data_IF_352609729891
#
_entry.id   IF_352609729891
#
_cell.length_a   1.000
_cell.length_b   1.000
_cell.length_c   1.000
_cell.angle_alpha   90.00
_cell.angle_beta   90.00
_cell.angle_gamma   90.00
#
_symmetry.space_group_name_H-M   'P 1'
#
loop_
_entity.id
_entity.type
_entity.pdbx_description
1 polymer ?
#
# COMPACT_ATOMS: atom_id res chain seq x y z
N UNK A 1 19.62 -4.98 52.73
CA UNK A 1 19.94 -5.94 52.87
C UNK A 1 19.13 -7.30 52.96
N UNK A 2 20.06 -8.47 52.49
CA UNK A 2 19.72 -9.98 52.76
C UNK A 2 19.98 -10.14 51.36
N UNK A 3 20.85 -11.06 50.22
CA UNK A 3 20.92 -12.43 50.01
C UNK A 3 20.31 -12.57 48.66
N UNK A 4 20.92 -12.33 47.63
CA UNK A 4 21.77 -13.52 46.67
C UNK A 4 21.17 -15.00 46.85
N UNK A 5 21.06 -15.76 45.90
CA UNK A 5 20.42 -17.00 45.69
C UNK A 5 19.80 -17.61 43.91
N UNK A 6 21.71 -17.86 43.53
CA UNK A 6 21.60 -18.07 42.07
C UNK A 6 21.44 -19.65 42.50
N UNK A 7 20.57 -20.20 41.20
CA UNK A 7 20.64 -21.29 40.44
C UNK A 7 20.50 -21.91 39.43
N UNK A 8 21.32 -22.61 38.38
CA UNK A 8 21.58 -22.71 37.22
C UNK A 8 21.41 -24.06 36.65
N UNK A 9 21.12 -24.31 36.03
CA UNK A 9 21.57 -25.73 35.12
C UNK A 9 20.45 -26.78 34.99
N UNK A 10 20.37 -28.31 34.75
CA UNK A 10 20.94 -28.54 33.56
C UNK A 10 20.16 -29.47 31.97
N UNK A 11 20.36 -29.28 31.30
CA UNK A 11 20.46 -30.23 30.04
C UNK A 11 19.57 -31.60 30.36
N UNK A 12 19.04 -32.43 28.99
CA UNK A 12 18.81 -33.57 28.67
C UNK A 12 18.47 -33.65 27.49
N UNK A 13 19.37 -33.63 26.86
CA UNK A 13 19.08 -34.56 25.07
C UNK A 13 19.46 -35.80 25.36
N UNK A 14 18.80 -36.92 24.73
CA UNK A 14 18.84 -37.89 24.08
C UNK A 14 18.37 -38.36 23.01
N UNK A 15 18.70 -39.29 22.16
CA UNK A 15 18.69 -39.67 20.84
C UNK A 15 18.55 -41.42 20.60
N UNK A 16 17.93 -42.08 19.27
CA UNK A 16 18.06 -43.07 18.69
C UNK A 16 16.62 -44.11 19.06
N UNK A 17 16.34 -44.85 17.98
CA UNK A 17 16.41 -45.17 16.89
C UNK A 17 15.86 -46.35 16.14
N UNK A 18 15.51 -47.01 15.21
CA UNK A 18 15.20 -47.87 14.39
C UNK A 18 13.27 -48.52 14.63
N UNK A 19 12.83 -48.74 13.60
CA UNK A 19 13.08 -49.30 12.46
C UNK A 19 12.04 -50.38 11.93
N UNK A 20 11.05 -50.49 11.05
CA UNK A 20 10.46 -51.34 9.94
C UNK A 20 9.75 -51.16 8.63
N UNK A 21 10.02 -51.01 7.51
CA UNK A 21 9.73 -51.22 6.20
C UNK A 21 8.27 -50.65 6.32
N UNK A 22 8.19 -49.66 5.13
CA UNK A 22 7.48 -49.62 4.08
C UNK A 22 5.95 -50.19 3.29
N UNK A 23 5.67 -49.34 3.06
CA UNK A 23 3.89 -49.31 1.86
C UNK A 23 4.57 -48.10 1.25
N UNK A 24 4.38 -48.04 -0.22
CA UNK A 24 4.53 -46.68 -1.13
C UNK A 24 3.67 -46.61 -1.32
N UNK A 25 2.86 -45.40 -1.02
CA UNK A 25 1.76 -44.48 -1.94
C UNK A 25 2.39 -42.55 -2.02
N UNK A 26 3.10 -42.32 -2.95
CA UNK A 26 3.47 -41.16 -2.95
C UNK A 26 2.19 -40.12 -3.35
N UNK A 27 2.01 -39.36 -2.84
CA UNK A 27 1.38 -37.64 -3.01
C UNK A 27 2.34 -37.05 -4.19
N UNK A 28 1.67 -36.41 -5.06
CA UNK A 28 2.45 -35.43 -6.13
C UNK A 28 2.27 -34.08 -5.46
N UNK A 29 3.93 -33.77 -5.03
CA UNK A 29 4.36 -32.59 -5.25
C UNK A 29 3.07 -31.11 -4.90
N UNK A 30 3.23 -30.73 -3.68
CA UNK A 30 3.26 -29.47 -3.13
C UNK A 30 4.64 -28.73 -2.95
N UNK A 31 5.06 -28.11 -3.91
CA UNK A 31 5.98 -27.50 -3.22
C UNK A 31 5.89 -26.00 -3.02
N UNK A 32 5.67 -26.10 -1.50
CA UNK A 32 5.14 -24.81 -0.42
C UNK A 32 6.28 -23.70 -0.77
N UNK A 33 6.19 -23.10 -1.95
CA UNK A 33 6.64 -21.95 -2.36
C UNK A 33 6.77 -20.80 -1.41
N UNK A 34 7.67 -21.00 -0.56
CA UNK A 34 8.48 -20.13 0.50
C UNK A 34 8.46 -18.79 -0.43
N UNK A 35 7.50 -18.11 -0.57
CA UNK A 35 7.10 -16.94 -0.32
C UNK A 35 8.19 -15.81 0.78
N UNK A 36 9.36 -16.19 -0.06
CA UNK A 36 10.27 -15.20 1.28
C UNK A 36 10.19 -13.75 1.01
N UNK A 37 9.76 -13.20 1.75
CA UNK A 37 8.93 -12.17 1.67
C UNK A 37 10.28 -11.11 1.56
N UNK A 38 10.51 -10.73 0.49
CA UNK A 38 11.37 -9.74 -0.51
C UNK A 38 11.39 -8.17 0.75
N UNK A 39 11.84 -7.98 1.48
CA UNK A 39 11.79 -6.78 2.68
C UNK A 39 11.57 -5.71 1.73
N UNK A 40 10.28 -4.80 1.69
CA UNK A 40 10.67 -3.70 1.22
C UNK A 40 11.65 -2.98 1.90
N UNK A 41 12.50 -2.31 1.20
CA UNK A 41 13.78 -1.90 1.94
C UNK A 41 13.51 -0.94 2.63
N UNK A 42 14.98 -0.96 3.54
CA UNK A 42 14.95 -0.17 5.08
C UNK A 42 13.95 0.19 5.49
N UNK A 43 13.58 -0.99 6.88
CA UNK A 43 13.13 -0.18 8.27
C UNK A 43 14.12 1.43 8.39
N UNK A 44 13.11 2.60 8.83
CA UNK A 44 13.82 3.35 8.97
C UNK A 44 14.23 3.47 10.09
N UNK A 45 16.01 3.96 10.03
CA UNK A 45 16.65 4.08 11.33
C UNK A 45 16.15 4.55 12.45
N UNK A 46 16.24 4.19 13.71
CA UNK A 46 15.21 4.50 14.69
C UNK A 46 15.60 5.72 15.13
N UNK A 47 14.31 6.50 14.98
CA UNK A 47 13.86 7.65 15.29
C UNK A 47 14.17 8.53 13.91
N UNK A 48 13.46 7.89 12.82
CA UNK A 48 13.69 9.01 11.90
C UNK A 48 12.14 8.88 11.34
N UNK A 49 11.42 10.14 11.44
CA UNK A 49 10.02 9.70 10.46
C UNK A 49 10.36 9.60 9.08
N UNK A 50 9.26 8.97 8.72
CA UNK A 50 9.12 9.31 6.59
C UNK A 50 8.01 10.08 6.97
N UNK A 51 7.89 11.04 6.13
CA UNK A 51 6.87 12.75 6.01
C UNK A 51 6.28 11.72 4.34
N UNK A 52 4.91 11.93 4.62
CA UNK A 52 4.31 11.48 3.82
C UNK A 52 3.32 12.55 3.44
N UNK A 53 2.88 13.00 2.40
CA UNK A 53 1.98 13.89 1.69
C UNK A 53 0.18 13.18 2.11
N UNK A 54 -0.57 13.97 2.69
CA UNK A 54 -1.89 13.15 2.84
C UNK A 54 -2.74 14.55 2.19
N UNK A 55 -3.56 13.95 1.24
CA UNK A 55 -4.67 14.74 0.36
C UNK A 55 -5.89 14.21 1.54
N UNK A 56 -6.55 14.72 1.94
CA UNK A 56 -7.99 14.65 2.91
C UNK A 56 -9.41 14.04 2.37
N UNK A 57 -8.74 14.73 0.74
CA UNK A 57 -10.07 14.36 0.40
C UNK A 57 -11.71 15.36 0.20
N UNK A 58 -12.09 14.54 -0.40
CA UNK A 58 -13.59 15.58 -0.57
C UNK A 58 -14.56 14.84 0.15
N UNK A 59 -16.18 15.26 0.57
CA UNK A 59 -17.45 14.66 1.13
C UNK A 59 -16.76 14.34 2.88
N UNK A 60 -17.10 12.39 2.55
CA UNK A 60 -16.47 11.54 3.82
C UNK A 60 -15.04 11.91 3.84
N UNK A 61 -14.34 12.20 3.27
CA UNK A 61 -12.97 12.52 3.23
C UNK A 61 -12.23 12.76 4.32
N UNK A 62 -12.17 14.01 4.50
CA UNK A 62 -11.78 14.59 6.36
C UNK A 62 -11.93 13.36 6.88
N UNK A 63 -13.10 12.48 7.45
CA UNK A 63 -13.19 12.01 8.31
C UNK A 63 -12.68 10.43 8.07
N UNK A 64 -12.49 10.28 7.45
CA UNK A 64 -11.75 8.80 6.64
C UNK A 64 -10.07 9.33 7.03
N UNK A 65 -9.82 10.25 6.74
CA UNK A 65 -8.22 10.82 6.72
C UNK A 65 -7.99 10.88 8.12
N UNK A 66 -8.80 11.35 8.78
CA UNK A 66 -8.80 11.18 10.83
C UNK A 66 -8.31 9.88 10.97
N UNK A 67 -9.53 8.95 10.45
CA UNK A 67 -9.49 7.21 11.12
C UNK A 67 -8.06 6.85 10.61
N UNK A 68 -8.04 7.07 9.24
CA UNK A 68 -6.49 6.87 9.05
C UNK A 68 -5.31 6.94 10.04
N UNK A 69 -5.37 8.36 9.99
CA UNK A 69 -4.22 8.75 11.13
C UNK A 69 -3.86 8.52 12.11
N UNK A 70 -5.35 8.43 12.98
CA UNK A 70 -5.43 7.60 14.58
C UNK A 70 -4.97 5.94 14.55
N UNK A 71 -5.23 5.04 13.07
CA UNK A 71 -4.99 3.71 13.16
C UNK A 71 -3.47 3.56 12.84
N UNK A 72 -2.97 4.74 12.49
CA UNK A 72 -1.03 4.59 11.97
C UNK A 72 -0.50 5.37 13.55
N UNK A 73 -1.26 5.94 14.13
CA UNK A 73 -0.47 6.66 15.62
C UNK A 73 -0.55 5.47 16.27
N UNK A 74 -1.74 5.07 16.48
CA UNK A 74 -2.27 3.52 17.28
C UNK A 74 -1.17 2.43 16.68
N UNK A 75 -0.61 2.16 15.68
CA UNK A 75 -0.05 1.27 14.99
C UNK A 75 1.31 1.69 15.54
N UNK A 76 1.73 2.92 16.21
CA UNK A 76 3.40 3.43 16.20
C UNK A 76 4.19 3.59 14.90
N UNK A 77 3.56 4.04 14.57
CA UNK A 77 4.21 4.11 12.65
C UNK A 77 4.81 5.37 12.49
N UNK A 78 6.07 5.45 11.98
CA UNK A 78 6.69 6.79 12.32
C UNK A 78 6.76 7.74 11.06
N UNK A 79 5.50 8.06 11.03
CA UNK A 79 5.45 8.95 9.87
C UNK A 79 4.76 10.31 10.41
N UNK A 80 5.36 11.17 9.48
CA UNK A 80 4.76 12.59 9.55
C UNK A 80 3.92 13.41 8.87
N UNK A 81 2.60 13.59 8.70
CA UNK A 81 1.92 14.07 7.28
C UNK A 81 2.17 14.79 7.09
N UNK A 82 2.26 15.45 5.85
CA UNK A 82 2.37 17.25 5.09
C UNK A 82 1.01 16.93 4.42
N UNK A 83 0.23 17.79 5.31
CA UNK A 83 -1.55 17.69 5.03
C UNK A 83 -1.38 18.89 3.84
N UNK A 84 -1.85 18.57 2.81
CA UNK A 84 -2.52 19.29 1.43
C UNK A 84 -3.44 18.76 0.78
N UNK A 85 -3.82 20.57 0.68
CA UNK A 85 -5.44 20.21 0.46
C UNK A 85 -5.64 20.89 -1.40
N UNK A 86 -6.58 20.45 -1.54
CA UNK A 86 -6.92 20.73 -3.40
C UNK A 86 -7.04 22.43 -3.37
N UNK A 87 -6.52 23.26 -4.45
CA UNK A 87 -7.11 24.52 -4.69
C UNK A 87 -8.55 24.50 -5.13
N UNK A 88 -9.00 25.71 -4.98
CA UNK A 88 -10.41 26.15 -5.09
C UNK A 88 -10.87 26.36 -6.51
N UNK A 89 -10.01 26.82 -7.21
CA UNK A 89 -9.57 27.04 -8.54
C UNK A 89 -8.70 26.03 -9.25
N UNK A 90 -8.95 26.33 -10.61
CA UNK A 90 -8.42 25.12 -11.46
C UNK A 90 -6.97 26.17 -11.51
N UNK A 91 -5.97 25.16 -11.62
CA UNK A 91 -4.31 25.98 -11.99
C UNK A 91 -4.28 25.53 -13.46
N UNK A 92 -3.94 26.38 -13.96
CA UNK A 92 -3.46 26.67 -15.59
C UNK A 92 -2.38 25.90 -16.16
N UNK A 93 -1.70 25.61 -14.98
CA UNK A 93 -0.10 24.29 -15.24
C UNK A 93 -0.76 23.48 -15.41
N UNK A 94 -1.39 23.06 -14.64
CA UNK A 94 -2.03 21.16 -14.46
C UNK A 94 -3.50 20.51 -15.23
N UNK A 95 -3.96 21.87 -15.37
CA UNK A 95 -5.54 22.39 -16.32
C UNK A 95 -6.49 21.26 -15.35
N UNK A 96 -5.99 21.41 -13.89
CA UNK A 96 -7.09 20.97 -13.03
C UNK A 96 -7.11 21.69 -11.62
N UNK A 97 -7.62 21.03 -10.74
CA UNK A 97 -7.92 21.52 -9.12
C UNK A 97 -6.63 21.19 -8.27
N UNK A 98 -5.71 20.25 -8.81
CA UNK A 98 -4.11 19.47 -8.22
C UNK A 98 -3.31 20.65 -9.04
N UNK A 99 -2.94 21.59 -7.97
CA UNK A 99 -1.65 22.42 -8.05
C UNK A 99 -0.56 22.38 -8.22
N UNK A 100 0.62 22.85 -8.68
CA UNK A 100 1.46 22.26 -9.24
C UNK A 100 2.58 22.02 -7.33
N UNK A 101 2.17 22.67 -6.50
CA UNK A 101 2.53 22.96 -4.94
C UNK A 101 2.41 21.43 -4.61
N UNK A 102 1.34 21.07 -4.91
CA UNK A 102 0.67 19.41 -4.32
C UNK A 102 1.42 18.62 -4.86
N UNK A 103 1.56 18.72 -6.01
CA UNK A 103 2.29 17.66 -7.14
C UNK A 103 3.97 17.74 -6.45
N UNK A 104 4.15 18.78 -6.19
CA UNK A 104 5.83 19.09 -5.29
C UNK A 104 5.92 18.60 -4.37
N UNK A 105 4.53 18.66 -3.18
CA UNK A 105 4.66 17.92 -2.19
C UNK A 105 4.78 16.15 -2.18
N UNK A 106 4.20 15.93 -3.52
CA UNK A 106 4.18 14.42 -3.03
C UNK A 106 5.49 14.28 -3.89
N UNK A 107 6.49 14.36 -5.00
CA UNK A 107 7.77 14.67 -5.37
C UNK A 107 8.58 14.58 -4.50
N UNK A 108 8.78 15.50 -3.53
CA UNK A 108 9.42 15.53 -2.58
C UNK A 108 9.65 14.80 -1.28
N UNK A 109 8.41 14.42 -1.08
CA UNK A 109 7.69 13.10 0.12
C UNK A 109 8.16 11.49 -0.17
N UNK A 110 7.78 11.78 -2.06
CA UNK A 110 8.09 10.09 -2.49
C UNK A 110 6.37 9.09 -2.34
N UNK A 111 5.99 9.68 -1.27
CA UNK A 111 4.87 8.92 -0.81
C UNK A 111 3.61 10.07 -0.81
N UNK A 112 2.18 9.21 -1.26
CA UNK A 112 1.34 10.07 -1.26
C UNK A 112 -0.15 9.54 -0.69
N UNK A 113 -1.09 9.61 0.17
CA UNK A 113 -2.36 9.12 0.26
C UNK A 113 -3.18 10.30 0.41
N UNK A 114 -4.37 9.55 -0.41
CA UNK A 114 -5.85 10.54 -0.47
C UNK A 114 -6.78 9.51 -0.52
N UNK A 115 -7.60 10.48 0.26
CA UNK A 115 -9.05 10.24 0.36
C UNK A 115 -9.82 10.07 -1.26
N UNK A 116 -11.29 10.04 -0.72
CA UNK A 116 -12.22 10.02 -2.12
C UNK A 116 -12.03 11.65 -2.40
N UNK A 117 -11.83 11.77 -3.84
CA UNK A 117 -11.79 13.24 -4.67
C UNK A 117 -12.57 13.31 -5.45
N UNK A 118 -13.55 14.46 -5.30
CA UNK A 118 -14.89 14.81 -6.48
C UNK A 118 -14.51 15.51 -7.62
N UNK A 119 -14.61 14.81 -8.86
CA UNK A 119 -13.92 15.19 -10.01
C UNK A 119 -15.43 15.57 -10.38
N UNK A 120 -15.71 17.02 -10.39
CA UNK A 120 -16.76 18.11 -11.26
C UNK A 120 -16.97 16.96 -12.97
N UNK A 121 -18.31 17.16 -12.65
CA UNK A 121 -18.57 16.54 -14.39
C UNK A 121 -18.87 17.78 -14.91
N UNK A 122 -17.90 18.25 -15.86
CA UNK A 122 -18.39 19.60 -16.80
C UNK A 122 -17.22 19.22 -18.48
N UNK A 123 -17.46 19.75 -19.07
CA UNK A 123 -16.15 20.21 -20.05
C UNK A 123 -15.84 21.10 -19.84
N UNK A 124 -14.17 20.65 -19.83
CA UNK A 124 -13.39 21.39 -19.50
C UNK A 124 -11.81 21.41 -18.68
N UNK A 125 -12.06 20.61 -17.75
CA UNK A 125 -11.22 20.14 -16.73
C UNK A 125 -10.44 18.95 -16.52
N UNK A 126 -9.25 18.75 -16.43
CA UNK A 126 -9.42 17.84 -16.64
C UNK A 126 -9.48 16.72 -14.78
N UNK A 127 -9.89 14.96 -14.96
CA UNK A 127 -10.16 14.60 -13.68
C UNK A 127 -8.76 14.21 -12.65
N UNK A 128 -9.20 15.06 -11.48
CA UNK A 128 -8.22 14.96 -10.23
C UNK A 128 -7.26 13.66 -10.59
N UNK A 129 -8.02 12.40 -10.21
CA UNK A 129 -7.32 11.36 -10.21
C UNK A 129 -6.34 10.86 -11.30
N UNK A 130 -6.77 11.27 -12.68
CA UNK A 130 -6.48 11.21 -13.90
C UNK A 130 -4.98 12.35 -14.07
N UNK A 131 -4.94 13.19 -13.16
CA UNK A 131 -4.54 14.37 -13.34
C UNK A 131 -2.89 13.96 -12.37
N UNK A 132 -2.94 13.48 -11.44
CA UNK A 132 -2.47 12.79 -10.73
C UNK A 132 -1.51 11.74 -11.05
N UNK A 133 -2.27 10.72 -11.87
CA UNK A 133 -1.46 9.51 -12.21
C UNK A 133 -0.27 10.10 -13.61
N UNK A 134 -0.96 10.94 -14.53
CA UNK A 134 0.03 11.81 -15.61
C UNK A 134 1.06 12.65 -14.78
N UNK A 135 1.01 13.61 -13.94
CA UNK A 135 1.89 14.55 -13.90
C UNK A 135 3.02 13.87 -12.30
N UNK A 136 2.43 12.62 -12.21
CA UNK A 136 3.28 11.58 -11.21
C UNK A 136 3.65 10.63 -11.81
N UNK A 137 3.50 10.69 -13.20
CA UNK A 137 3.90 8.84 -13.99
C UNK A 137 3.60 7.73 -13.27
N UNK A 138 2.62 7.59 -12.70
CA UNK A 138 2.02 6.51 -11.60
C UNK A 138 1.38 5.46 -13.08
N UNK A 139 2.55 4.52 -13.19
CA UNK A 139 2.01 3.29 -14.50
C UNK A 139 1.30 2.26 -14.00
N UNK A 140 1.68 2.05 -12.91
CA UNK A 140 1.26 0.63 -11.97
C UNK A 140 0.06 1.14 -11.13
N UNK A 141 -1.41 0.51 -12.00
CA UNK A 141 -2.46 0.69 -10.62
C UNK A 141 -2.88 -0.92 -10.06
N UNK A 142 -2.14 -0.88 -9.18
CA UNK A 142 -1.83 -2.69 -7.98
C UNK A 142 -3.28 -2.70 -7.14
N UNK A 143 -4.41 -3.49 -7.20
CA UNK A 143 -5.24 -3.66 -6.74
C UNK A 143 -5.52 -5.02 -6.12
N UNK A 144 -5.01 -5.54 -4.82
CA UNK A 144 -5.19 -6.32 -4.30
C UNK A 144 -6.64 -6.78 -4.09
N UNK A 145 -7.08 -8.19 -4.34
CA UNK A 145 -8.75 -8.45 -4.11
C UNK A 145 -8.34 -9.82 -3.22
N UNK A 146 -8.66 -9.58 -1.98
CA UNK A 146 -8.91 -11.10 -1.36
C UNK A 146 -10.06 -11.20 -0.49
N UNK A 147 -10.62 -12.36 -0.12
CA UNK A 147 -11.65 -12.56 0.95
C UNK A 147 -11.40 -12.48 2.11
N UNK A 148 -12.19 -11.57 3.02
CA UNK A 148 -12.24 -11.45 4.31
C UNK A 148 -12.66 -12.19 5.27
N UNK A 149 -11.73 -12.39 6.41
CA UNK A 149 -13.10 -13.17 7.20
C UNK A 149 -13.89 -12.89 8.02
N UNK A 150 -14.90 -13.05 8.43
CA UNK A 150 -16.10 -12.81 8.64
C UNK A 150 -16.79 -12.37 8.25
N UNK A 151 -16.87 -12.01 6.65
CA UNK A 151 -17.93 -11.38 5.77
C UNK A 151 -18.02 -12.35 4.26
N UNK A 152 -19.38 -12.51 4.45
CA UNK A 152 -20.16 -14.09 3.20
C UNK A 152 -20.24 -13.17 2.17
N UNK A 153 -19.54 -13.76 0.87
CA UNK A 153 -19.50 -13.35 -0.38
C UNK A 153 -20.04 -13.98 -1.09
N UNK A 154 -20.54 -13.61 -2.11
CA UNK A 154 -20.53 -15.22 -3.23
C UNK A 154 -19.86 -15.94 -3.34
N UNK A 155 -18.31 -15.96 -3.45
CA UNK A 155 -17.52 -16.52 -3.13
C UNK A 155 -15.97 -16.49 -2.28
N UNK A 156 -15.82 -17.90 -2.07
CA UNK A 156 -15.06 -17.98 -0.78
C UNK A 156 -13.41 -17.86 -1.05
N UNK A 157 -12.75 -17.95 -0.56
CA UNK A 157 -11.00 -18.21 -0.46
C UNK A 157 -10.51 -17.50 -1.83
N UNK A 158 -10.99 -15.91 -2.17
CA UNK A 158 -10.66 -15.40 -3.22
C UNK A 158 -9.11 -15.07 -2.84
N UNK A 159 -8.49 -14.66 -4.06
CA UNK A 159 -7.07 -14.66 -3.22
C UNK A 159 -6.31 -14.35 -4.59
N UNK A 160 -6.39 -12.74 -5.78
CA UNK A 160 -5.64 -12.07 -6.60
C UNK A 160 -5.14 -10.58 -6.16
N UNK A 161 -4.46 -10.40 -7.44
CA UNK A 161 -3.88 -9.17 -7.35
C UNK A 161 -4.26 -8.43 -8.84
N UNK A 162 -5.08 -7.39 -9.32
CA UNK A 162 -5.21 -6.97 -10.49
C UNK A 162 -4.19 -6.09 -10.51
N UNK A 163 -3.53 -5.96 -11.63
CA UNK A 163 -2.71 -5.04 -12.17
C UNK A 163 -2.53 -4.10 -13.38
N UNK A 164 -2.92 -3.44 -13.40
CA UNK A 164 -4.20 -2.90 -14.33
C UNK A 164 -3.05 -1.07 -14.49
N UNK A 165 -2.41 -0.74 -16.08
CA UNK A 165 -1.93 0.19 -16.55
C UNK A 165 -2.67 1.41 -16.36
N UNK A 166 -2.35 2.81 -15.88
CA UNK A 166 -2.74 3.48 -15.32
C UNK A 166 -2.51 5.12 -16.50
N UNK A 167 -1.56 4.71 -17.20
CA UNK A 167 -1.13 6.40 -18.38
C UNK A 167 -2.58 6.33 -19.28
N UNK A 168 -3.05 5.61 -19.79
CA UNK A 168 -3.71 5.39 -20.96
C UNK A 168 -5.52 4.95 -20.59
N UNK A 169 -6.54 5.96 -20.41
CA UNK A 169 -7.52 5.77 -21.02
C UNK A 169 -8.29 5.82 -22.14
N UNK A 170 -8.90 5.11 -23.20
CA UNK A 170 -9.46 4.25 -24.72
C UNK A 170 -9.56 5.65 -25.04
N UNK A 171 -9.33 6.59 -24.87
CA UNK A 171 -9.55 8.15 -25.60
C UNK A 171 -8.31 8.55 -25.96
N UNK A 172 -6.74 7.82 -25.87
CA UNK A 172 -5.58 8.70 -26.24
C UNK A 172 -5.44 7.71 -27.64
N UNK A 173 -5.99 8.40 -28.57
CA UNK A 173 -5.46 8.22 -30.21
C UNK A 173 -4.26 8.97 -30.13
N UNK A 174 -3.34 8.15 -30.27
CA UNK A 174 -1.80 8.57 -29.88
C UNK A 174 -1.69 8.75 -31.32
N UNK A 175 -1.79 10.31 -31.92
CA UNK A 175 -1.34 10.29 -33.45
C UNK A 175 0.53 10.41 -33.76
N UNK A 176 1.51 9.62 -32.86
CA UNK A 176 2.78 9.40 -32.98
C UNK A 176 3.40 8.14 -32.88
N UNK A 177 1.91 6.75 -33.11
CA UNK A 177 2.37 5.81 -33.13
C UNK A 177 2.18 5.61 -34.45
N UNK A 178 3.10 4.67 -35.52
CA UNK A 178 2.88 4.43 -36.88
C UNK A 178 2.72 3.18 -36.59
N UNK A 179 2.17 2.09 -36.35
CA UNK A 179 1.73 0.67 -36.89
C UNK A 179 0.85 -0.02 -36.87
#
# INVERSE_FOLDING_TARGET
MLRQGASLLLQGAAAAASGCTAHAAAPLLGAAAHLQRRALSSAPEPGKKITATLFPGDGIGPDIAEAVREIFEAAGAPIEWDVQHLGKTVDERTNSFVTRENLDSVLKNGIGLKGPMTTPIGKGFRSLNLTLRKELQLYANVRPCFSLPGYKTRYDNVNLVTIRRGHVGSNACDPRDPT
#
